data_IF_542889187556
#
_entry.id   IF_542889187556
#
_cell.length_a   1.000
_cell.length_b   1.000
_cell.length_c   1.000
_cell.angle_alpha   90.00
_cell.angle_beta   90.00
_cell.angle_gamma   90.00
#
_symmetry.space_group_name_H-M   'P 1'
#
loop_
_entity.id
_entity.type
_entity.pdbx_description
1 polymer ?
#
# COMPACT_ATOMS: atom_id res chain seq x y z
N UNK A 1 -93.19 -20.41 16.08
CA UNK A 1 -92.33 -18.83 15.21
C UNK A 1 -91.47 -19.46 14.75
N UNK A 2 -91.25 -19.03 13.52
CA UNK A 2 -90.01 -18.45 12.48
C UNK A 2 -88.77 -17.71 13.38
N UNK A 3 -87.94 -18.27 13.18
CA UNK A 3 -86.60 -17.91 14.27
C UNK A 3 -85.50 -16.90 13.37
N UNK A 4 -85.26 -15.51 13.37
CA UNK A 4 -84.47 -15.26 12.83
C UNK A 4 -83.13 -15.53 12.77
N UNK A 5 -82.44 -15.92 11.81
CA UNK A 5 -81.01 -16.17 11.94
C UNK A 5 -80.17 -14.72 12.31
N UNK A 6 -79.49 -15.25 13.23
CA UNK A 6 -78.53 -13.42 14.23
C UNK A 6 -77.88 -13.32 13.10
N UNK A 7 -77.51 -13.47 11.65
CA UNK A 7 -77.07 -12.99 10.21
C UNK A 7 -77.88 -12.68 9.28
N UNK A 8 -78.23 -11.74 8.65
CA UNK A 8 -78.64 -11.17 7.46
C UNK A 8 -79.72 -11.47 7.35
N UNK A 9 -81.37 -11.55 8.84
CA UNK A 9 -82.49 -11.34 9.13
C UNK A 9 -82.63 -12.80 8.20
N UNK A 10 -82.35 -13.71 8.04
CA UNK A 10 -82.81 -15.03 7.27
C UNK A 10 -84.29 -15.36 8.37
N UNK A 11 -85.74 -15.44 7.47
CA UNK A 11 -86.48 -16.42 8.10
C UNK A 11 -86.18 -17.53 8.10
N UNK A 12 -85.85 -18.38 9.02
CA UNK A 12 -86.26 -19.57 9.00
C UNK A 12 -87.01 -20.80 9.33
N UNK A 13 -88.10 -20.78 8.16
CA UNK A 13 -89.83 -21.40 8.16
C UNK A 13 -89.79 -22.65 9.37
N UNK A 14 -90.64 -22.43 10.16
CA UNK A 14 -90.53 -23.89 11.11
C UNK A 14 -90.89 -25.33 9.94
N UNK A 15 -90.18 -26.29 10.79
CA UNK A 15 -90.60 -27.73 9.66
C UNK A 15 -91.62 -28.34 9.46
N UNK A 16 -92.56 -27.63 10.31
CA UNK A 16 -94.04 -28.18 9.81
C UNK A 16 -94.87 -26.59 9.03
N UNK A 17 -94.41 -26.18 8.26
CA UNK A 17 -94.85 -24.84 7.93
C UNK A 17 -94.54 -25.53 6.61
N UNK A 18 -95.56 -25.15 5.72
CA UNK A 18 -95.83 -25.23 3.97
C UNK A 18 -94.75 -23.89 3.41
N UNK A 19 -94.00 -25.20 2.14
CA UNK A 19 -92.50 -23.58 2.25
C UNK A 19 -93.24 -22.66 0.80
N UNK A 20 -92.70 -21.71 1.47
CA UNK A 20 -93.30 -20.24 0.68
C UNK A 20 -91.95 -20.07 -0.55
N UNK A 21 -92.06 -20.17 -1.54
CA UNK A 21 -91.48 -20.12 -3.06
C UNK A 21 -91.07 -18.52 -2.90
N UNK A 22 -91.74 -17.63 -2.53
CA UNK A 22 -91.36 -16.14 -2.37
C UNK A 22 -90.28 -15.58 -1.59
N UNK A 23 -90.72 -16.58 -0.52
CA UNK A 23 -89.63 -16.28 1.00
C UNK A 23 -88.65 -16.78 0.47
N UNK A 24 -88.32 -18.00 0.03
CA UNK A 24 -87.05 -18.56 -0.42
C UNK A 24 -86.07 -17.80 -1.55
N UNK A 25 -87.16 -17.04 -2.37
CA UNK A 25 -86.76 -16.45 -3.55
C UNK A 25 -85.90 -15.15 -3.00
N UNK A 26 -86.10 -14.45 -2.20
CA UNK A 26 -86.07 -13.36 -1.36
C UNK A 26 -84.97 -13.86 -0.52
N UNK A 27 -84.88 -14.96 -0.03
CA UNK A 27 -83.80 -15.14 0.69
C UNK A 27 -82.11 -15.41 -0.16
N UNK A 28 -83.00 -16.06 -1.63
CA UNK A 28 -81.90 -16.36 -2.14
C UNK A 28 -81.23 -15.08 -2.50
N UNK A 29 -81.67 -13.72 -2.88
CA UNK A 29 -81.37 -12.77 -3.33
C UNK A 29 -80.52 -12.00 -1.96
N UNK A 30 -80.79 -11.90 -0.86
CA UNK A 30 -80.13 -11.75 0.17
C UNK A 30 -79.05 -12.80 0.20
N UNK A 31 -78.97 -13.68 0.20
CA UNK A 31 -77.47 -14.43 0.49
C UNK A 31 -76.79 -14.34 -1.18
N UNK A 32 -77.43 -13.81 -2.12
CA UNK A 32 -76.06 -13.46 -3.56
C UNK A 32 -76.14 -12.08 -3.21
N UNK A 33 -76.33 -10.59 -2.08
CA UNK A 33 -75.93 -9.52 -2.39
C UNK A 33 -75.11 -9.87 -0.69
N UNK A 34 -75.47 -10.25 -0.32
CA UNK A 34 -74.36 -10.58 0.78
C UNK A 34 -72.88 -11.82 0.44
N UNK A 35 -73.11 -12.58 -0.51
CA UNK A 35 -71.45 -13.19 -0.93
C UNK A 35 -71.20 -11.71 -1.68
N UNK A 36 -71.95 -11.03 -2.68
CA UNK A 36 -70.99 -9.93 -3.73
C UNK A 36 -70.35 -9.14 -2.69
N UNK A 37 -71.30 -8.83 -1.56
CA UNK A 37 -70.51 -7.83 -0.45
C UNK A 37 -69.21 -9.15 -0.31
N UNK A 38 -69.12 -9.95 0.37
CA UNK A 38 -67.64 -10.58 0.72
C UNK A 38 -66.73 -10.60 -0.45
N UNK A 39 -67.35 -11.04 -1.57
CA UNK A 39 -66.37 -10.67 -3.23
C UNK A 39 -65.74 -9.35 -3.27
N UNK A 40 -66.72 -8.18 -2.81
CA UNK A 40 -65.95 -7.07 -3.27
C UNK A 40 -65.31 -6.54 -2.11
N UNK A 41 -65.22 -7.05 -0.64
CA UNK A 41 -64.35 -6.56 0.65
C UNK A 41 -63.33 -7.93 1.09
N UNK A 42 -63.12 -8.80 0.28
CA UNK A 42 -62.27 -9.15 -0.19
C UNK A 42 -61.95 -8.88 -1.13
N UNK A 43 -61.21 -7.68 -1.00
CA UNK A 43 -60.05 -7.37 -2.40
C UNK A 43 -58.97 -8.58 -2.21
N UNK A 44 -58.54 -9.22 -3.68
CA UNK A 44 -57.45 -9.83 -3.19
C UNK A 44 -56.11 -8.86 -2.95
N UNK A 45 -56.08 -8.97 -1.37
CA UNK A 45 -55.38 -8.20 -0.53
C UNK A 45 -54.51 -9.25 -0.19
N UNK A 46 -53.52 -10.29 -1.17
CA UNK A 46 -52.85 -10.65 -1.33
C UNK A 46 -51.25 -9.46 -1.11
N UNK A 47 -51.17 -9.64 0.36
CA UNK A 47 -50.46 -8.11 0.89
C UNK A 47 -49.07 -8.04 -0.12
N UNK A 48 -49.42 -6.66 -1.16
CA UNK A 48 -48.25 -6.13 -2.11
C UNK A 48 -48.33 -6.58 -3.40
N UNK A 49 -49.59 -6.44 -4.23
CA UNK A 49 -49.93 -6.38 -5.71
C UNK A 49 -51.73 -6.41 -5.80
N UNK A 50 -51.76 -5.71 -6.25
CA UNK A 50 -53.54 -5.15 -6.28
C UNK A 50 -53.29 -5.56 -7.95
N UNK A 51 -53.92 -6.84 -8.29
CA UNK A 51 -54.16 -7.05 -10.18
C UNK A 51 -52.58 -7.76 -10.39
N UNK A 52 -53.37 -8.25 -11.69
CA UNK A 52 -52.07 -9.07 -12.74
C UNK A 52 -51.49 -7.70 -13.40
N UNK A 53 -50.99 -6.59 -13.10
CA UNK A 53 -50.21 -5.52 -13.74
C UNK A 53 -50.30 -4.48 -12.63
N UNK A 54 -50.22 -4.55 -11.59
CA UNK A 54 -49.91 -3.55 -10.67
C UNK A 54 -48.76 -3.66 -9.98
N UNK A 55 -47.90 -2.97 -9.91
CA UNK A 55 -46.69 -2.56 -9.14
C UNK A 55 -47.02 -2.55 -7.71
N UNK A 56 -46.18 -3.43 -6.65
CA UNK A 56 -45.71 -3.71 -5.52
C UNK A 56 -45.75 -2.46 -5.00
N UNK A 57 -46.31 -2.19 -3.10
CA UNK A 57 -46.50 -0.82 -2.64
C UNK A 57 -45.24 -0.69 -2.52
N UNK A 58 -44.78 -1.61 -1.75
CA UNK A 58 -42.79 -1.33 -1.81
C UNK A 58 -41.92 -0.97 -2.88
N UNK A 59 -42.26 -1.28 -4.20
CA UNK A 59 -41.76 -1.44 -5.50
C UNK A 59 -42.31 0.22 -5.71
N UNK A 60 -43.04 0.68 -5.37
CA UNK A 60 -43.65 2.11 -5.77
C UNK A 60 -42.87 3.30 -5.30
N UNK A 61 -41.98 2.67 -3.84
CA UNK A 61 -40.81 3.65 -3.26
C UNK A 61 -39.55 4.12 -3.99
N UNK A 62 -39.74 2.78 -4.81
CA UNK A 62 -38.63 3.30 -5.59
C UNK A 62 -38.67 3.56 -6.88
N UNK A 63 -39.83 4.12 -7.12
CA UNK A 63 -40.27 4.82 -8.45
C UNK A 63 -39.63 6.76 -8.19
N UNK A 64 -39.73 6.47 -7.05
CA UNK A 64 -39.28 8.09 -6.76
C UNK A 64 -37.96 8.09 -6.22
N UNK A 65 -36.67 7.35 -7.31
CA UNK A 65 -35.24 6.99 -7.39
C UNK A 65 -34.72 7.91 -5.63
N UNK A 66 -33.86 6.90 -5.82
CA UNK A 66 -32.85 6.83 -4.56
C UNK A 66 -31.55 6.68 -4.85
N UNK A 67 -30.54 7.39 -4.72
CA UNK A 67 -29.36 6.63 -4.84
C UNK A 67 -28.44 6.20 -3.74
N UNK A 68 -27.95 5.45 -4.81
CA UNK A 68 -27.03 4.32 -3.98
C UNK A 68 -25.71 4.90 -4.00
N UNK A 69 -24.97 5.69 -3.84
CA UNK A 69 -23.35 6.00 -3.62
C UNK A 69 -24.01 7.51 -4.51
N UNK A 70 -24.65 8.07 -4.69
CA UNK A 70 -24.61 9.12 -5.40
C UNK A 70 -25.21 8.81 -6.74
N UNK A 71 -25.78 7.35 -7.54
CA UNK A 71 -26.25 6.46 -8.85
C UNK A 71 -27.46 6.22 -8.15
N UNK A 72 -28.07 6.85 -9.06
CA UNK A 72 -30.39 6.68 -9.11
C UNK A 72 -30.50 5.15 -9.17
N UNK A 73 -30.84 4.76 -8.44
CA UNK A 73 -31.86 3.28 -8.37
C UNK A 73 -33.19 3.19 -8.25
N UNK A 74 -33.78 3.00 -9.25
CA UNK A 74 -35.21 2.91 -9.75
C UNK A 74 -35.74 1.56 -10.45
N UNK A 75 -34.77 0.36 -10.01
CA UNK A 75 -34.92 -1.06 -10.94
C UNK A 75 -35.25 -0.74 -12.47
N UNK A 76 -34.88 0.18 -13.17
CA UNK A 76 -35.28 -0.03 -14.58
C UNK A 76 -33.68 -0.24 -15.34
N UNK A 77 -32.50 0.15 -14.85
CA UNK A 77 -30.95 -0.53 -15.35
C UNK A 77 -29.81 -1.35 -13.85
N UNK A 78 -29.50 -1.83 -14.32
CA UNK A 78 -27.72 -2.12 -13.34
C UNK A 78 -27.65 -0.59 -12.84
N UNK A 79 -26.85 -0.48 -11.41
CA UNK A 79 -26.64 0.73 -11.00
C UNK A 79 -24.85 0.66 -11.65
N UNK A 80 -24.11 1.88 -12.17
CA UNK A 80 -22.58 2.21 -12.50
C UNK A 80 -22.08 2.75 -11.68
N UNK A 81 -20.84 2.39 -11.12
CA UNK A 81 -19.94 3.60 -10.27
C UNK A 81 -18.75 3.88 -11.38
N UNK A 82 -18.61 3.35 -12.53
CA UNK A 82 -17.44 3.45 -13.02
C UNK A 82 -16.97 4.52 -14.32
N UNK A 83 -16.42 5.19 -14.98
CA UNK A 83 -15.79 5.85 -15.54
C UNK A 83 -14.87 6.35 -16.10
N UNK A 84 -14.42 6.16 -17.57
CA UNK A 84 -13.35 6.50 -18.25
C UNK A 84 -13.08 7.81 -18.20
N UNK A 85 -12.06 8.56 -17.92
CA UNK A 85 -11.90 10.49 -18.05
C UNK A 85 -10.61 9.91 -19.30
N UNK A 86 -10.72 10.50 -20.24
CA UNK A 86 -9.54 10.74 -21.97
C UNK A 86 -9.34 12.50 -21.86
N UNK A 87 -10.03 13.19 -20.78
CA UNK A 87 -9.51 14.63 -20.64
C UNK A 87 -7.99 14.41 -21.16
N UNK A 88 -7.56 15.62 -21.79
CA UNK A 88 -6.10 15.94 -22.17
C UNK A 88 -5.48 16.32 -21.05
N UNK A 89 -3.91 15.79 -20.85
CA UNK A 89 -2.84 15.98 -20.01
C UNK A 89 -2.91 17.78 -19.21
N UNK A 90 -2.84 18.40 -20.26
CA UNK A 90 -3.16 20.01 -19.62
C UNK A 90 -4.08 20.39 -18.84
N UNK A 91 -5.46 20.08 -19.34
CA UNK A 91 -7.03 20.62 -18.19
C UNK A 91 -6.99 20.19 -16.75
N UNK A 92 -7.05 21.50 -16.73
CA UNK A 92 -7.17 20.98 -15.00
C UNK A 92 -8.24 20.56 -14.74
N UNK A 93 -9.66 20.26 -15.41
CA UNK A 93 -11.10 19.84 -14.88
C UNK A 93 -11.17 18.82 -15.88
N UNK A 94 -10.95 17.44 -15.51
CA UNK A 94 -10.94 15.91 -15.67
C UNK A 94 -12.47 15.87 -15.31
N UNK A 95 -12.98 15.47 -16.80
CA UNK A 95 -14.18 14.65 -17.36
C UNK A 95 -14.59 13.74 -17.49
N UNK A 96 -16.12 12.86 -16.67
CA UNK A 96 -15.86 11.47 -16.81
C UNK A 96 -17.61 11.60 -16.81
N UNK A 97 -18.30 10.55 -17.63
CA UNK A 97 -19.17 10.16 -17.94
C UNK A 97 -19.78 9.19 -17.03
N UNK A 98 -21.08 8.97 -16.39
CA UNK A 98 -21.51 8.31 -15.48
C UNK A 98 -22.98 7.78 -15.59
N UNK A 99 -23.78 7.09 -15.84
CA UNK A 99 -25.02 6.89 -16.12
C UNK A 99 -25.78 7.00 -15.08
N UNK A 100 -26.59 8.16 -14.51
CA UNK A 100 -27.56 8.40 -13.56
C UNK A 100 -26.59 8.91 -12.08
N UNK A 101 -25.26 9.12 -12.27
CA UNK A 101 -24.51 9.84 -10.97
C UNK A 101 -25.27 11.15 -10.87
N UNK A 102 -24.84 11.33 -9.72
CA UNK A 102 -25.92 12.86 -9.37
C UNK A 102 -24.60 13.14 -8.25
N UNK A 103 -24.02 14.66 -8.14
CA UNK A 103 -23.09 14.74 -6.90
C UNK A 103 -23.97 15.20 -5.80
N UNK A 104 -23.91 14.26 -4.71
CA UNK A 104 -24.31 14.34 -3.71
C UNK A 104 -23.19 13.80 -1.89
N UNK A 105 -23.44 14.61 -1.24
CA UNK A 105 -22.38 14.14 -0.34
C UNK A 105 -22.54 12.83 0.53
N UNK A 106 -21.08 12.15 -0.04
CA UNK A 106 -21.07 10.45 0.09
C UNK A 106 -21.27 9.86 -1.39
N UNK A 107 -21.25 10.46 -3.06
CA UNK A 107 -21.60 9.90 -3.87
C UNK A 107 -19.58 9.82 -4.32
N UNK A 108 -19.98 8.16 -5.00
CA UNK A 108 -18.58 7.16 -5.18
C UNK A 108 -18.64 7.28 -6.55
N UNK A 109 -17.51 7.13 -7.62
CA UNK A 109 -17.31 7.12 -8.32
C UNK A 109 -15.58 6.35 -8.91
N UNK A 110 -15.54 5.40 -9.52
CA UNK A 110 -14.51 4.66 -9.81
C UNK A 110 -14.20 5.13 -11.30
N UNK A 111 -13.00 5.62 -11.66
CA UNK A 111 -12.32 6.58 -12.90
C UNK A 111 -11.17 6.03 -13.20
N UNK A 112 -11.29 5.31 -14.30
CA UNK A 112 -9.93 5.08 -15.37
C UNK A 112 -9.16 6.12 -16.01
N UNK A 113 -8.28 6.58 -15.82
CA UNK A 113 -7.57 7.79 -16.64
C UNK A 113 -6.85 6.82 -17.81
N UNK A 114 -7.04 7.49 -18.87
CA UNK A 114 -6.83 6.84 -20.14
C UNK A 114 -4.92 8.08 -20.38
N UNK A 115 -4.98 9.03 -19.63
CA UNK A 115 -4.21 9.74 -20.33
C UNK A 115 -3.42 10.36 -18.66
N UNK A 116 -2.52 10.94 -19.05
CA UNK A 116 -1.35 10.95 -17.52
C UNK A 116 -1.84 12.65 -17.31
N UNK A 117 -2.46 13.02 -16.34
CA UNK A 117 -2.65 14.18 -15.57
C UNK A 117 -1.25 14.85 -15.42
N UNK A 118 -0.99 16.56 -16.21
CA UNK A 118 0.03 17.24 -15.73
C UNK A 118 -0.29 18.40 -15.36
N UNK A 119 -1.44 19.06 -15.22
CA UNK A 119 -2.17 20.22 -14.90
C UNK A 119 -1.83 19.97 -13.35
N UNK A 120 -1.30 20.66 -12.67
CA UNK A 120 -1.31 21.13 -11.25
C UNK A 120 -2.89 21.12 -10.68
N UNK A 121 -3.35 20.95 -9.67
CA UNK A 121 -4.15 20.89 -8.45
C UNK A 121 -5.67 20.46 -9.82
N UNK A 122 -5.78 19.46 -10.01
CA UNK A 122 -6.60 18.62 -11.18
C UNK A 122 -7.91 18.90 -10.16
N UNK A 123 -9.20 19.00 -10.84
CA UNK A 123 -10.54 18.62 -10.43
C UNK A 123 -10.97 17.56 -11.30
N UNK A 124 -12.46 17.19 -10.76
CA UNK A 124 -13.12 16.44 -11.45
C UNK A 124 -14.39 16.75 -11.50
N UNK A 125 -15.31 16.57 -12.77
CA UNK A 125 -16.24 16.77 -13.11
C UNK A 125 -16.99 15.65 -13.51
N UNK A 126 -18.03 15.13 -12.94
CA UNK A 126 -18.91 13.97 -13.42
C UNK A 126 -20.58 14.20 -13.74
N UNK A 127 -20.71 14.08 -15.00
CA UNK A 127 -21.78 14.40 -15.89
C UNK A 127 -21.79 16.18 -15.81
N UNK A 128 -21.18 16.46 -15.85
CA UNK A 128 -21.57 18.28 -15.97
C UNK A 128 -21.76 18.60 -14.35
N UNK A 129 -21.46 17.33 -13.04
CA UNK A 129 -22.32 18.24 -11.88
C UNK A 129 -21.03 19.16 -11.31
N UNK A 130 -20.09 20.12 -12.04
CA UNK A 130 -19.33 21.46 -12.04
C UNK A 130 -18.11 20.37 -11.28
N UNK A 131 -16.87 21.22 -12.14
CA UNK A 131 -15.99 20.52 -11.79
C UNK A 131 -15.38 21.11 -10.13
N UNK A 132 -14.84 19.97 -9.35
CA UNK A 132 -14.77 19.99 -7.54
C UNK A 132 -12.99 19.53 -7.68
N UNK A 133 -12.73 20.10 -6.63
CA UNK A 133 -11.29 19.58 -6.46
C UNK A 133 -10.95 17.99 -6.05
N UNK A 134 -10.08 17.24 -6.30
CA UNK A 134 -9.29 16.18 -5.62
C UNK A 134 -8.77 16.36 -4.95
N UNK A 135 -8.52 15.34 -3.92
CA UNK A 135 -7.63 15.70 -2.66
C UNK A 135 -7.52 14.56 -2.45
N UNK A 136 -6.21 14.28 -1.29
CA UNK A 136 -5.37 13.20 -0.69
C UNK A 136 -5.13 13.44 0.37
N UNK A 137 -5.93 12.85 1.55
CA UNK A 137 -5.20 13.24 2.97
C UNK A 137 -5.98 14.88 3.06
N UNK A 138 -6.86 15.34 2.41
CA UNK A 138 -7.34 16.65 2.98
C UNK A 138 -6.25 17.56 2.16
N UNK A 139 -5.09 17.17 1.16
CA UNK A 139 -4.62 18.21 0.43
C UNK A 139 -4.87 17.81 -0.84
N UNK A 140 -4.84 19.09 -2.04
CA UNK A 140 -4.69 18.91 -3.30
C UNK A 140 -3.44 17.82 -3.66
N UNK A 141 -4.07 16.97 -4.90
CA UNK A 141 -3.38 16.06 -5.81
C UNK A 141 -2.23 17.16 -6.68
N UNK A 142 -0.93 16.13 -6.14
CA UNK A 142 0.14 16.65 -7.67
C UNK A 142 -0.40 16.76 -8.73
N UNK A 143 0.58 16.76 -10.04
CA UNK A 143 0.37 16.37 -11.39
C UNK A 143 1.05 15.13 -11.07
N UNK A 144 0.75 14.47 -12.03
CA UNK A 144 1.38 13.20 -12.66
C UNK A 144 0.57 11.93 -11.20
N UNK A 145 -0.22 12.14 -10.57
CA UNK A 145 -0.98 11.07 -9.64
C UNK A 145 -2.02 10.42 -10.22
N UNK A 146 -2.68 11.20 -10.81
CA UNK A 146 -3.67 10.75 -12.02
C UNK A 146 -2.69 9.89 -13.05
N UNK A 147 -1.84 9.01 -13.25
CA UNK A 147 -1.27 8.70 -14.47
C UNK A 147 -2.05 7.88 -15.06
N UNK A 148 -1.97 7.78 -16.83
CA UNK A 148 -2.93 6.64 -17.50
C UNK A 148 -2.84 5.46 -17.31
N UNK A 149 -3.80 4.62 -17.02
CA UNK A 149 -3.90 3.00 -16.61
C UNK A 149 -4.10 3.27 -15.87
N UNK A 150 -4.16 3.92 -14.78
CA UNK A 150 -4.79 4.23 -13.27
C UNK A 150 -6.11 4.54 -13.23
N UNK A 151 -6.54 3.18 -12.14
CA UNK A 151 -8.02 3.24 -12.27
C UNK A 151 -8.12 3.50 -10.38
N UNK A 152 -8.63 5.01 -10.40
CA UNK A 152 -8.82 5.56 -8.73
C UNK A 152 -10.44 5.60 -8.20
N UNK A 153 -10.98 5.23 -7.09
CA UNK A 153 -12.33 5.65 -6.41
C UNK A 153 -12.27 6.88 -5.78
N UNK A 154 -12.96 7.76 -6.07
CA UNK A 154 -13.41 9.08 -5.48
C UNK A 154 -14.77 8.81 -4.55
N UNK A 155 -14.94 9.68 -3.53
CA UNK A 155 -15.78 9.62 -2.79
C UNK A 155 -16.16 11.63 -2.98
N UNK A 156 -17.31 11.95 -2.87
CA UNK A 156 -17.13 13.15 -2.41
C UNK A 156 -17.66 13.44 -1.26
N UNK A 157 -17.15 14.62 -0.58
CA UNK A 157 -17.68 15.00 0.61
C UNK A 157 -18.27 15.92 1.85
N UNK A 158 -18.72 16.90 -0.11
CA UNK A 158 -19.81 18.37 0.25
C UNK A 158 -19.11 19.26 -0.22
N UNK A 159 -17.54 19.08 -0.64
CA UNK A 159 -16.56 19.94 -1.02
C UNK A 159 -16.36 19.80 -2.50
N UNK A 160 -15.11 18.84 -1.60
CA UNK A 160 -14.30 18.05 -2.64
C UNK A 160 -14.44 16.73 -3.08
N UNK A 161 -13.67 15.74 -3.63
CA UNK A 161 -13.70 14.77 -3.94
C UNK A 161 -12.40 13.86 -3.04
N UNK A 162 -12.37 12.95 -2.59
CA UNK A 162 -11.65 12.18 -1.98
C UNK A 162 -11.17 11.33 -2.58
N UNK A 163 -9.91 10.90 -2.36
CA UNK A 163 -9.14 9.96 -3.61
C UNK A 163 -9.36 8.60 -2.41
N UNK A 164 -9.81 7.80 -3.15
CA UNK A 164 -9.36 6.34 -1.47
C UNK A 164 -8.82 5.34 -2.39
N UNK A 165 -8.04 4.97 -1.18
CA UNK A 165 -6.66 3.88 -1.22
C UNK A 165 -5.19 4.59 -1.00
N UNK A 166 -4.42 4.56 -0.98
CA UNK A 166 -3.25 5.32 -1.01
C UNK A 166 -2.49 5.43 -2.67
N UNK A 167 -2.17 6.58 -2.34
CA UNK A 167 -0.87 6.89 -3.56
C UNK A 167 0.74 6.78 -3.28
N UNK A 168 0.95 5.96 -4.61
CA UNK A 168 2.56 5.57 -4.15
C UNK A 168 3.38 6.90 -4.18
N UNK A 169 3.81 7.89 -3.05
CA UNK A 169 4.44 8.57 -2.85
C UNK A 169 5.74 8.47 -2.53
N UNK A 170 6.00 7.38 -2.63
CA UNK A 170 7.42 6.87 -2.09
C UNK A 170 8.90 7.36 -3.17
N UNK A 171 9.43 8.65 -2.44
CA UNK A 171 10.71 8.82 -3.11
C UNK A 171 12.13 7.49 -3.28
N UNK A 172 11.90 7.19 -4.75
CA UNK A 172 13.33 6.23 -4.97
C UNK A 172 14.64 6.97 -5.22
N UNK A 173 15.56 6.51 -4.53
CA UNK A 173 16.77 7.22 -4.45
C UNK A 173 17.28 6.24 -5.27
N UNK A 174 18.19 6.76 -6.68
CA UNK A 174 19.40 6.29 -7.25
C UNK A 174 20.17 5.79 -6.43
N UNK A 175 21.24 4.86 -6.64
CA UNK A 175 22.74 4.23 -6.27
C UNK A 175 23.46 6.16 -6.15
N UNK A 176 23.80 5.68 -5.16
CA UNK A 176 25.14 6.83 -4.52
C UNK A 176 26.34 6.73 -5.49
N UNK A 177 26.27 7.64 -6.04
CA UNK A 177 27.97 7.94 -6.66
C UNK A 177 28.97 8.68 -5.96
N UNK A 178 30.29 8.90 -6.63
CA UNK A 178 30.86 9.57 -5.88
C UNK A 178 30.78 11.40 -6.50
N UNK A 179 30.15 11.09 -7.53
CA UNK A 179 29.61 12.41 -8.34
C UNK A 179 28.07 13.34 -7.91
N UNK A 180 27.49 11.89 -7.69
CA UNK A 180 25.87 11.94 -7.00
C UNK A 180 25.46 11.63 -5.45
N UNK A 181 24.98 12.73 -4.95
CA UNK A 181 24.18 12.46 -3.65
C UNK A 181 23.07 11.32 -4.08
N UNK A 182 22.74 10.16 -2.62
CA UNK A 182 21.41 9.41 -2.51
C UNK A 182 21.19 9.42 -1.47
N UNK A 183 20.89 8.51 -0.91
CA UNK A 183 21.03 8.66 0.67
C UNK A 183 22.09 8.83 1.42
N UNK A 184 23.36 8.83 0.99
CA UNK A 184 24.24 9.86 1.46
C UNK A 184 24.81 10.55 0.80
N UNK A 185 25.76 11.34 1.34
CA UNK A 185 25.96 12.60 0.18
C UNK A 185 27.35 11.64 -0.38
N UNK A 186 27.64 12.81 -1.51
CA UNK A 186 28.77 12.13 -2.84
C UNK A 186 30.26 12.46 -2.18
N UNK A 187 30.31 13.20 -0.90
CA UNK A 187 31.78 13.37 -0.54
C UNK A 187 31.89 11.44 0.85
N UNK A 188 31.08 11.91 1.26
CA UNK A 188 31.19 10.78 2.13
C UNK A 188 30.70 9.45 1.28
N UNK A 189 30.31 8.97 0.21
CA UNK A 189 30.74 8.27 -0.45
C UNK A 189 32.26 8.07 -0.94
N UNK A 190 32.93 8.90 -0.92
CA UNK A 190 34.51 9.33 -2.03
C UNK A 190 35.12 8.91 -0.51
N UNK A 191 35.22 9.50 0.67
CA UNK A 191 34.99 8.84 2.14
C UNK A 191 35.37 7.09 2.11
N UNK A 192 34.39 6.59 1.85
CA UNK A 192 33.47 5.45 1.94
C UNK A 192 34.71 4.23 1.27
N UNK A 193 34.66 5.01 -0.22
CA UNK A 193 34.91 4.45 -1.23
C UNK A 193 36.92 4.42 -1.27
N UNK A 194 37.33 5.69 -0.01
CA UNK A 194 38.75 5.74 0.21
C UNK A 194 39.37 4.92 1.43
N UNK A 195 38.46 4.41 1.88
CA UNK A 195 38.75 2.89 2.79
C UNK A 195 39.34 1.85 2.64
N UNK A 196 40.26 2.04 2.57
CA UNK A 196 41.89 0.73 2.28
C UNK A 196 41.43 -0.06 3.48
N UNK A 197 41.59 -1.35 3.24
CA UNK A 197 41.56 -2.41 4.34
C UNK A 197 43.04 -2.02 5.09
N UNK A 198 43.05 -1.76 6.43
CA UNK A 198 44.46 -2.17 7.33
C UNK A 198 44.17 -3.75 7.10
N UNK A 199 45.62 -3.72 6.14
CA UNK A 199 45.81 -5.29 6.31
C UNK A 199 46.58 -6.33 7.87
N UNK A 200 45.89 -6.80 8.36
CA UNK A 200 45.90 -7.93 9.49
C UNK A 200 46.53 -8.70 9.02
N UNK A 201 47.79 -9.31 9.55
CA UNK A 201 48.58 -10.51 9.99
C UNK A 201 48.70 -11.31 10.96
N UNK A 202 47.96 -12.30 11.18
CA UNK A 202 47.61 -12.82 12.70
C UNK A 202 48.67 -14.40 12.46
N UNK A 203 49.31 -14.16 13.93
CA UNK A 203 50.14 -15.72 14.59
C UNK A 203 51.73 -16.07 13.08
N UNK A 204 52.51 -14.93 13.23
CA UNK A 204 53.41 -14.82 12.71
C UNK A 204 54.49 -15.21 13.83
N UNK A 205 55.35 -16.33 13.01
CA UNK A 205 56.22 -16.89 13.77
C UNK A 205 57.53 -16.66 13.36
N UNK A 206 58.29 -15.43 13.71
CA UNK A 206 59.73 -16.16 13.22
C UNK A 206 60.76 -17.23 13.53
N UNK A 207 61.40 -18.30 13.20
CA UNK A 207 62.15 -18.60 13.66
C UNK A 207 63.44 -18.37 14.46
N UNK A 208 63.36 -19.02 15.60
CA UNK A 208 65.04 -18.21 16.08
C UNK A 208 66.60 -18.56 15.01
N UNK A 209 66.39 -19.29 13.94
CA UNK A 209 66.85 -19.22 12.80
C UNK A 209 67.14 -18.36 11.71
N UNK A 210 65.81 -17.51 11.51
CA UNK A 210 65.87 -16.67 10.71
C UNK A 210 66.35 -15.01 10.98
N UNK A 211 66.99 -15.03 11.98
CA UNK A 211 67.66 -13.94 12.79
C UNK A 211 69.17 -14.41 12.13
N UNK A 212 69.48 -13.28 11.35
CA UNK A 212 70.88 -13.06 10.77
C UNK A 212 71.62 -11.38 11.53
N UNK A 213 72.86 -11.84 11.15
CA UNK A 213 74.08 -10.65 11.21
C UNK A 213 73.12 -9.46 10.70
N UNK A 214 72.93 -8.57 11.48
CA UNK A 214 72.40 -7.32 10.84
C UNK A 214 73.23 -6.47 9.89
N UNK A 215 73.09 -6.00 9.01
CA UNK A 215 73.57 -5.29 7.95
C UNK A 215 73.58 -4.03 7.49
N UNK A 216 72.36 -3.39 8.11
CA UNK A 216 71.99 -2.19 7.71
C UNK A 216 72.92 -0.69 8.88
N UNK A 217 71.96 0.59 9.04
CA UNK A 217 72.24 1.34 9.40
C UNK A 217 72.53 1.20 10.65
N UNK A 218 71.51 0.25 11.46
CA UNK A 218 71.21 -0.01 12.36
C UNK A 218 72.25 -0.87 13.12
N UNK A 219 72.87 -1.81 12.72
CA UNK A 219 73.41 -2.99 12.81
C UNK A 219 74.70 -2.21 14.20
N UNK A 220 74.77 -0.97 14.85
CA UNK A 220 75.81 -0.75 15.89
C UNK A 220 75.07 -0.75 16.90
N UNK A 221 73.28 -0.60 16.53
CA UNK A 221 72.45 -0.54 17.80
C UNK A 221 71.34 -2.39 17.76
N UNK A 222 71.16 -2.79 16.64
CA UNK A 222 70.57 -3.99 16.31
C UNK A 222 71.19 -5.03 15.91
N UNK A 223 72.45 -6.12 16.25
CA UNK A 223 73.34 -6.53 15.17
C UNK A 223 72.50 -8.40 14.98
N UNK A 224 71.58 -8.07 15.03
CA UNK A 224 70.26 -9.41 14.98
C UNK A 224 69.10 -8.61 14.17
N UNK A 225 68.71 -9.51 12.77
CA UNK A 225 67.61 -9.45 12.24
C UNK A 225 66.69 -10.69 11.46
N UNK A 226 65.64 -10.20 11.67
CA UNK A 226 64.71 -11.37 10.60
C UNK A 226 63.78 -10.40 10.17
N UNK A 227 63.44 -10.78 8.36
CA UNK A 227 62.71 -10.80 7.91
C UNK A 227 61.38 -11.06 7.09
N UNK A 228 60.44 -10.75 7.71
CA UNK A 228 58.83 -11.02 7.39
C UNK A 228 58.30 -10.58 5.61
N UNK A 229 57.90 -11.35 4.84
CA UNK A 229 57.42 -11.10 3.92
C UNK A 229 56.51 -10.77 4.10
N UNK A 230 56.17 -9.42 2.98
CA UNK A 230 54.35 -9.34 3.12
C UNK A 230 53.98 -8.93 2.01
N UNK A 231 53.31 -9.58 1.43
CA UNK A 231 52.47 -9.32 -0.24
C UNK A 231 52.00 -7.39 -0.32
N UNK A 232 52.40 -6.90 -1.52
CA UNK A 232 52.03 -5.85 -1.47
C UNK A 232 52.33 -4.50 -0.08
N UNK A 233 52.94 -4.86 0.03
CA UNK A 233 53.89 -4.10 1.02
C UNK A 233 54.70 -3.00 0.72
N UNK A 234 54.40 -1.89 0.37
CA UNK A 234 55.74 -1.04 -0.14
C UNK A 234 56.45 -0.26 0.83
N UNK A 235 57.49 0.74 0.17
CA UNK A 235 58.45 1.39 1.45
C UNK A 235 57.64 2.61 1.99
N UNK A 236 56.27 3.79 1.70
CA UNK A 236 55.81 4.51 2.35
C UNK A 236 54.61 3.63 3.69
N UNK A 237 54.25 1.74 3.18
CA UNK A 237 53.75 1.57 4.51
C UNK A 237 54.22 1.67 5.90
N UNK A 238 53.40 1.91 6.67
CA UNK A 238 53.72 1.65 8.55
C UNK A 238 53.22 0.91 8.87
N UNK A 239 53.55 -0.17 9.10
CA UNK A 239 53.37 -1.40 10.24
C UNK A 239 53.47 -1.39 11.79
N UNK A 240 52.42 -1.75 12.31
CA UNK A 240 52.03 -2.19 13.95
C UNK A 240 52.27 -3.38 14.11
N UNK A 241 53.11 -3.61 15.10
CA UNK A 241 53.39 -5.14 15.27
C UNK A 241 53.01 -5.31 16.85
N UNK A 242 52.22 -6.39 17.24
CA UNK A 242 51.95 -6.87 18.75
C UNK A 242 52.61 -8.11 18.96
N UNK A 243 53.42 -8.45 19.72
CA UNK A 243 54.17 -9.62 19.90
C UNK A 243 53.25 -10.38 21.27
N UNK A 244 53.39 -11.99 21.02
CA UNK A 244 53.19 -12.25 22.64
C UNK A 244 53.55 -11.81 24.11
N UNK A 245 53.08 -11.86 25.07
CA UNK A 245 53.85 -11.57 25.82
C UNK A 245 55.13 -11.96 27.00
N UNK A 246 54.97 -13.20 25.81
CA UNK A 246 56.42 -13.70 26.48
C UNK A 246 58.01 -13.29 25.37
N UNK A 247 57.46 -12.98 24.45
CA UNK A 247 58.34 -12.47 23.32
C UNK A 247 58.38 -10.71 23.11
N UNK A 248 57.61 -10.06 24.38
CA UNK A 248 57.65 -8.92 24.32
C UNK A 248 59.33 -7.76 24.97
N UNK A 249 59.83 -8.79 24.94
CA UNK A 249 61.38 -8.08 25.22
C UNK A 249 62.85 -8.71 23.84
N UNK A 250 61.91 -9.13 23.09
CA UNK A 250 62.78 -9.95 21.99
C UNK A 250 62.81 -8.69 21.22
N UNK A 251 61.75 -8.37 20.16
CA UNK A 251 61.64 -7.28 19.32
C UNK A 251 61.56 -5.82 19.63
N UNK A 252 63.10 -5.46 19.36
CA UNK A 252 63.40 -3.90 19.70
C UNK A 252 62.93 -2.92 18.72
N UNK A 253 62.46 -3.51 17.39
CA UNK A 253 62.64 -2.36 16.65
C UNK A 253 61.76 -3.03 15.24
N UNK A 254 60.81 -2.79 14.69
CA UNK A 254 60.38 -2.84 13.17
C UNK A 254 60.69 -2.06 12.08
N UNK A 255 61.32 -2.18 10.95
CA UNK A 255 60.77 -1.18 9.95
C UNK A 255 60.32 -1.35 8.84
N UNK A 256 59.39 -0.79 7.94
CA UNK A 256 59.27 -0.95 6.71
C UNK A 256 59.72 -1.28 5.41
N UNK A 257 59.84 -2.16 4.73
CA UNK A 257 60.78 -2.17 3.54
C UNK A 257 59.80 -2.77 2.31
N UNK A 258 59.68 -2.22 1.17
CA UNK A 258 59.02 -2.99 0.02
C UNK A 258 58.96 -4.58 0.23
N UNK A 259 57.76 -5.07 0.00
CA UNK A 259 57.87 -6.20 0.24
C UNK A 259 57.81 -7.38 1.58
N UNK A 260 57.98 -6.45 2.37
CA UNK A 260 58.44 -7.29 3.75
C UNK A 260 58.93 -5.99 4.99
N UNK A 261 58.59 -6.48 6.46
CA UNK A 261 59.07 -5.64 7.69
C UNK A 261 59.96 -6.62 8.52
N UNK A 262 61.39 -5.80 8.69
CA UNK A 262 62.17 -6.13 8.87
C UNK A 262 62.24 -5.88 10.66
N UNK A 263 62.19 -7.15 11.16
CA UNK A 263 61.92 -6.89 12.78
C UNK A 263 63.96 -7.03 13.43
N UNK A 264 64.17 -6.08 14.20
CA UNK A 264 65.56 -5.97 15.14
C UNK A 264 65.29 -6.52 16.46
N UNK A 265 66.66 -7.13 16.90
CA UNK A 265 66.79 -7.40 18.04
C UNK A 265 68.01 -7.53 18.50
N UNK A 266 68.72 -6.53 19.72
CA UNK A 266 69.78 -6.75 20.30
C UNK A 266 71.04 -7.77 20.80
N UNK A 267 69.66 -9.43 20.59
CA UNK A 267 70.35 -10.14 20.61
C UNK A 267 69.90 -11.49 19.81
N UNK A 268 70.91 -12.61 19.72
CA UNK A 268 70.48 -13.60 18.96
C UNK A 268 68.78 -14.20 19.91
N UNK A 269 67.64 -14.39 19.57
CA UNK A 269 66.75 -15.11 19.73
C UNK A 269 67.29 -17.36 19.96
N UNK A 270 66.78 -17.49 21.47
CA UNK A 270 67.28 -18.82 21.36
C UNK A 270 65.62 -19.46 21.33
N UNK A 271 64.58 -19.20 21.31
CA UNK A 271 63.50 -19.39 20.63
C UNK A 271 63.15 -18.71 19.75
N UNK A 272 61.66 -19.66 19.19
CA UNK A 272 60.96 -18.74 18.32
C UNK A 272 59.93 -17.50 18.41
N UNK A 273 60.22 -16.52 17.98
CA UNK A 273 59.29 -15.07 18.39
C UNK A 273 57.79 -15.22 17.82
N UNK A 274 56.89 -14.82 18.39
CA UNK A 274 55.41 -15.09 17.98
C UNK A 274 54.90 -14.05 17.73
N UNK A 275 54.43 -13.10 16.48
CA UNK A 275 53.79 -12.32 16.54
C UNK A 275 52.20 -12.01 16.34
N UNK A 276 51.86 -11.43 17.21
CA UNK A 276 49.89 -11.73 17.42
C UNK A 276 49.56 -11.25 16.47
N UNK A 277 49.89 -9.67 15.81
CA UNK A 277 49.53 -8.87 14.73
C UNK A 277 50.50 -7.91 14.47
N UNK A 278 49.93 -8.08 12.98
CA UNK A 278 51.08 -7.02 12.14
C UNK A 278 49.76 -6.44 11.27
N UNK A 279 50.37 -5.10 11.87
CA UNK A 279 48.95 -4.47 10.95
C UNK A 279 49.26 -3.43 10.30
N UNK A 280 49.31 -3.30 8.71
CA UNK A 280 50.08 -2.16 8.10
C UNK A 280 48.85 -1.63 6.94
N UNK A 281 49.03 -0.13 6.70
CA UNK A 281 48.84 0.46 6.17
C UNK A 281 49.69 0.88 4.87
N UNK A 282 49.03 1.35 3.53
CA UNK A 282 49.61 2.36 3.26
C UNK A 282 49.56 3.97 3.64
N UNK A 283 50.24 4.52 4.14
CA UNK A 283 50.61 6.06 3.94
C UNK A 283 49.97 6.96 2.54
N UNK A 284 48.65 6.48 2.73
CA UNK A 284 48.11 7.27 0.88
C UNK A 284 49.03 9.00 1.11
#
# INVERSE_FOLDING_TARGET
>A
MATQTTNYKFTKPALSEPADIVVINDGLDQIDAALKKVEDSVPDNYAGSSSAGGAATSAVKLQTARTIDGVDFNGASAIAHYGTCGTAAATVAKVVACTGFKLVTGARIIVKFTVTNTAANPTLNVNGSGAKAIQYRGSAISAGYLAANRTHEFVYDGTAYQLIGDIDTNTTYGNVTQSKAGLMSAADKVKLDGLTDEHVIRNVTLTAASFVANIDSYASFYPFCSDYTVAGMTDTCTADYEVEPASDGVIERGNTMAGKIRFYVSEQPSENVVINNIIWKELG
#
